data_IF_066449218149
#
_entry.id   IF_066449218149
#
_cell.length_a   1.000
_cell.length_b   1.000
_cell.length_c   1.000
_cell.angle_alpha   90.00
_cell.angle_beta   90.00
_cell.angle_gamma   90.00
#
_symmetry.space_group_name_H-M   'P 1'
#
loop_
_entity.id
_entity.type
_entity.pdbx_description
1 polymer ?
#
# COMPACT_ATOMS: atom_id res chain seq x y z
N UNK A 1 -13.71 -20.68 -14.54
CA UNK A 1 -12.77 -19.80 -14.62
C UNK A 1 -11.96 -20.05 -13.49
N UNK A 2 -10.59 -20.77 -13.31
CA UNK A 2 -9.90 -20.79 -11.92
C UNK A 2 -8.71 -19.83 -12.25
N UNK A 3 -9.31 -18.56 -11.26
CA UNK A 3 -8.18 -17.49 -11.61
C UNK A 3 -6.66 -18.04 -10.37
N UNK A 4 -5.92 -17.86 -11.25
CA UNK A 4 -4.75 -18.25 -10.51
C UNK A 4 -4.26 -17.10 -9.78
N UNK A 5 -4.35 -17.79 -8.55
CA UNK A 5 -4.29 -16.68 -7.36
C UNK A 5 -2.96 -16.45 -7.38
N UNK A 6 -2.21 -15.47 -7.98
CA UNK A 6 -1.03 -14.99 -7.57
C UNK A 6 -0.54 -14.85 -6.36
N UNK A 7 0.39 -15.67 -5.51
CA UNK A 7 1.23 -15.58 -4.60
C UNK A 7 0.87 -14.44 -3.34
N UNK A 8 1.04 -13.01 -4.27
CA UNK A 8 1.88 -11.95 -3.75
C UNK A 8 -0.36 -11.33 -3.32
N UNK A 9 -0.86 -11.89 -4.65
CA UNK A 9 -2.38 -11.22 -4.40
C UNK A 9 -2.93 -11.95 -2.97
N UNK A 10 -2.87 -13.03 -3.06
CA UNK A 10 -3.09 -13.77 -1.52
C UNK A 10 -2.37 -13.07 -0.16
N UNK A 11 -1.14 -12.57 -0.32
CA UNK A 11 -0.34 -12.42 0.34
C UNK A 11 -0.70 -11.04 1.28
N UNK A 12 -1.14 -9.90 -0.08
CA UNK A 12 -1.84 -8.95 0.08
C UNK A 12 -3.13 -8.74 0.61
N UNK A 13 -4.25 -10.03 0.20
CA UNK A 13 -5.08 -10.07 0.85
C UNK A 13 -5.42 -10.57 1.97
N UNK A 14 -4.69 -10.94 2.24
CA UNK A 14 -4.47 -11.39 4.24
C UNK A 14 -4.23 -10.61 5.07
N UNK A 15 -2.46 -9.88 4.76
CA UNK A 15 -2.32 -8.66 4.98
C UNK A 15 -3.41 -7.63 5.56
N UNK A 16 -4.10 -7.30 4.46
CA UNK A 16 -5.43 -6.31 4.52
C UNK A 16 -6.41 -6.89 5.23
N UNK A 17 -7.09 -7.68 5.15
CA UNK A 17 -7.91 -8.51 5.94
C UNK A 17 -7.98 -8.46 7.36
N UNK A 18 -6.58 -8.76 7.62
CA UNK A 18 -5.53 -8.50 9.20
C UNK A 18 -5.94 -7.35 9.65
N UNK A 19 -6.35 -5.86 9.54
CA UNK A 19 -6.08 -4.53 9.65
C UNK A 19 -7.49 -4.47 9.84
N UNK A 20 -8.23 -5.12 9.31
CA UNK A 20 -9.98 -4.74 9.25
C UNK A 20 -10.04 -3.66 8.47
N UNK A 21 -11.41 -3.37 7.83
CA UNK A 21 -11.90 -2.97 6.61
C UNK A 21 -11.82 -1.13 7.37
N UNK A 22 -12.00 -0.87 8.39
CA UNK A 22 -11.89 0.21 9.05
C UNK A 22 -11.12 0.82 9.74
N UNK A 23 -9.91 0.10 9.94
CA UNK A 23 -8.61 0.69 10.13
C UNK A 23 -8.20 1.03 9.17
N UNK A 24 -7.88 2.56 8.80
CA UNK A 24 -7.94 3.51 7.54
C UNK A 24 -6.14 3.64 8.26
N UNK A 25 -5.56 4.09 9.49
CA UNK A 25 -4.24 3.90 9.97
C UNK A 25 -3.46 3.07 9.40
N UNK A 26 -4.03 1.86 9.92
CA UNK A 26 -3.25 1.13 9.40
C UNK A 26 -2.90 0.02 8.27
N UNK A 27 -3.96 0.53 7.31
CA UNK A 27 -3.97 0.43 5.63
C UNK A 27 -2.47 1.52 5.00
N UNK A 28 -2.71 2.60 5.56
CA UNK A 28 -2.10 4.01 5.35
C UNK A 28 -0.51 3.57 5.19
N UNK A 29 -0.45 2.97 6.82
CA UNK A 29 0.57 2.69 7.49
C UNK A 29 1.75 1.23 6.64
N UNK A 30 0.77 0.17 5.57
CA UNK A 30 1.02 -0.79 4.85
C UNK A 30 1.54 -0.14 3.60
N UNK A 31 0.56 0.99 3.43
CA UNK A 31 1.63 1.80 1.83
C UNK A 31 2.64 2.89 2.44
N UNK A 32 3.11 3.33 3.70
CA UNK A 32 3.99 3.78 3.53
C UNK A 32 5.23 3.18 3.56
N UNK A 33 5.35 1.79 4.21
CA UNK A 33 5.81 0.99 4.40
C UNK A 33 6.66 0.33 3.13
N UNK A 34 5.66 -0.14 2.70
CA UNK A 34 6.04 -0.10 0.87
C UNK A 34 6.50 0.85 -0.05
N UNK A 35 6.13 2.02 0.25
CA UNK A 35 6.50 3.36 -0.56
C UNK A 35 8.20 3.79 -0.04
N UNK A 36 8.82 3.32 1.07
CA UNK A 36 9.72 3.57 1.77
C UNK A 36 10.95 2.19 0.88
N UNK A 37 10.22 1.06 0.93
CA UNK A 37 11.43 -0.03 0.63
C UNK A 37 11.45 0.20 -1.37
N UNK A 38 10.76 0.59 -1.91
CA UNK A 38 10.27 1.22 -3.31
C UNK A 38 11.55 1.67 -3.49
N UNK A 39 11.24 3.02 -2.86
CA UNK A 39 11.74 4.71 -3.28
C UNK A 39 13.28 4.63 -3.07
N UNK A 40 13.29 3.52 -2.02
CA UNK A 40 15.24 3.20 -1.79
C UNK A 40 15.97 2.64 -3.18
N UNK A 41 14.96 1.98 -3.99
CA UNK A 41 15.15 1.13 -5.25
C UNK A 41 15.29 2.14 -6.81
N UNK A 42 14.16 2.65 -6.58
CA UNK A 42 13.82 3.38 -8.13
C UNK A 42 13.94 4.63 -7.81
N UNK A 43 13.82 4.94 -6.22
CA UNK A 43 13.91 6.45 -6.63
C UNK A 43 11.99 6.83 -5.87
N UNK A 44 12.64 8.14 -5.68
CA UNK A 44 10.88 8.94 -5.50
C UNK A 44 9.86 9.17 -6.51
N UNK A 45 11.10 9.71 -7.87
CA UNK A 45 10.20 9.97 -8.75
C UNK A 45 9.56 8.62 -9.40
N UNK A 46 10.70 7.44 -9.72
CA UNK A 46 9.77 6.44 -10.25
C UNK A 46 8.63 5.82 -9.65
N UNK A 47 8.77 5.68 -7.67
CA UNK A 47 7.42 5.50 -7.10
C UNK A 47 6.57 6.63 -7.87
N UNK A 48 6.63 7.54 -7.50
CA UNK A 48 5.10 8.44 -7.46
C UNK A 48 4.68 8.59 -9.30
N UNK A 49 5.60 7.96 -10.19
CA UNK A 49 5.40 7.37 -11.80
C UNK A 49 4.46 6.46 -11.57
N UNK A 50 4.75 5.23 -10.77
CA UNK A 50 4.04 3.80 -10.63
C UNK A 50 2.75 4.28 -10.13
N UNK A 51 2.88 4.92 -8.42
CA UNK A 51 1.08 4.81 -7.99
C UNK A 51 0.18 5.81 -8.83
N UNK A 52 1.00 7.00 -9.62
CA UNK A 52 -0.11 7.41 -10.16
C UNK A 52 -0.98 6.51 -11.59
N UNK A 53 0.14 5.89 -12.03
CA UNK A 53 -0.37 4.78 -12.92
C UNK A 53 -1.35 3.61 -12.72
N UNK A 54 -1.31 3.63 -11.02
CA UNK A 54 -2.03 2.41 -10.62
C UNK A 54 -3.49 2.93 -10.23
N UNK A 55 -3.23 4.32 -9.52
CA UNK A 55 -4.34 5.32 -9.57
C UNK A 55 -4.93 5.36 -10.85
N UNK A 56 -4.77 5.99 -12.13
CA UNK A 56 -5.50 6.13 -13.11
C UNK A 56 -5.86 4.76 -13.77
N UNK A 57 -5.48 3.16 -13.39
CA UNK A 57 -5.97 2.09 -13.81
C UNK A 57 -7.60 1.78 -12.53
N UNK A 58 -7.20 2.39 -11.76
CA UNK A 58 -8.00 1.96 -10.54
C UNK A 58 -9.15 2.45 -10.94
N UNK A 59 -9.21 3.90 -11.39
CA UNK A 59 -10.44 4.93 -11.36
C UNK A 59 -11.18 4.63 -12.30
N UNK A 60 -10.73 3.56 -13.33
CA UNK A 60 -11.81 3.29 -13.83
C UNK A 60 -12.92 2.13 -13.49
N UNK A 61 -12.30 1.50 -12.24
CA UNK A 61 -13.43 0.97 -11.54
C UNK A 61 -13.94 1.86 -10.18
N UNK A 62 -13.35 2.46 -9.76
CA UNK A 62 -13.62 3.74 -8.72
C UNK A 62 -13.74 4.76 -8.98
N UNK A 63 -14.19 5.52 -10.06
CA UNK A 63 -13.97 6.75 -10.46
C UNK A 63 -13.54 8.06 -8.95
N UNK A 64 -14.28 7.46 -8.24
CA UNK A 64 -14.00 8.59 -7.08
C UNK A 64 -12.39 8.67 -6.52
N UNK A 65 -11.48 7.31 -6.47
CA UNK A 65 -10.11 7.38 -6.44
C UNK A 65 -9.54 8.52 -7.09
N UNK A 66 -9.75 9.62 -7.05
CA UNK A 66 -9.67 10.48 -7.74
C UNK A 66 -8.17 11.22 -6.96
N UNK A 67 -7.58 10.55 -6.83
CA UNK A 67 -6.01 11.13 -5.70
C UNK A 67 -4.95 11.73 -6.76
N UNK A 68 -5.54 12.76 -7.15
CA UNK A 68 -4.65 13.70 -8.40
C UNK A 68 -3.34 13.85 -6.97
N UNK A 69 -2.55 13.27 -6.85
CA UNK A 69 -1.18 13.43 -6.36
C UNK A 69 -0.51 14.79 -7.16
N UNK A 70 -0.78 15.37 -7.30
CA UNK A 70 -0.78 16.93 -7.88
C UNK A 70 0.50 17.61 -6.89
N UNK A 71 1.84 16.48 -6.22
CA UNK A 71 2.39 17.73 -5.99
C UNK A 71 2.62 17.91 -4.61
N UNK A 72 2.45 16.89 -3.76
CA UNK A 72 3.08 16.95 -2.18
C UNK A 72 4.33 16.38 -2.57
N UNK A 73 5.23 17.11 -2.32
CA UNK A 73 6.80 16.76 -2.12
C UNK A 73 7.03 15.88 -0.97
N UNK A 74 6.36 16.01 0.10
CA UNK A 74 7.00 15.32 1.31
C UNK A 74 6.08 14.27 1.58
N UNK A 75 6.57 13.16 2.00
CA UNK A 75 6.47 11.59 2.29
C UNK A 75 5.21 11.87 3.70
N UNK A 76 5.21 12.11 4.35
CA UNK A 76 4.31 12.48 5.40
C UNK A 76 2.62 12.90 4.63
N UNK A 77 2.65 13.53 3.46
CA UNK A 77 1.44 13.69 3.23
C UNK A 77 1.00 12.72 1.56
N UNK A 78 2.12 11.92 1.50
CA UNK A 78 1.74 11.01 0.26
C UNK A 78 0.68 10.21 0.09
N UNK A 79 -0.36 9.78 1.06
CA UNK A 79 -1.40 8.91 1.04
C UNK A 79 -2.66 9.89 1.70
N UNK A 80 -2.83 10.78 2.35
CA UNK A 80 -4.05 12.47 2.76
C UNK A 80 -4.78 12.17 2.10
N UNK A 81 -4.59 12.27 0.67
CA UNK A 81 -5.70 12.38 0.22
C UNK A 81 -6.60 10.63 -0.07
N UNK A 82 -5.60 9.73 0.11
CA UNK A 82 -6.08 8.34 0.06
C UNK A 82 -6.84 8.06 1.43
N UNK A 83 -6.46 8.64 2.52
CA UNK A 83 -6.94 8.98 3.83
C UNK A 83 -8.35 9.78 3.72
N UNK A 84 -8.24 10.97 3.06
CA UNK A 84 -9.37 11.88 2.80
C UNK A 84 -10.87 11.19 2.05
N UNK A 85 -10.36 10.58 1.08
CA UNK A 85 -11.35 9.60 0.40
C UNK A 85 -12.34 8.85 1.39
N UNK A 86 -11.71 8.38 2.33
CA UNK A 86 -12.18 7.49 3.50
C UNK A 86 -13.85 8.09 3.95
N UNK A 87 -13.90 9.99 4.25
CA UNK A 87 -14.52 10.40 4.32
C UNK A 87 -15.92 10.27 4.24
N UNK A 88 -15.77 9.74 3.04
CA UNK A 88 -16.82 10.07 1.22
C UNK A 88 -17.41 8.96 1.21
N UNK A 89 -16.59 8.10 1.44
CA UNK A 89 -17.13 6.42 1.00
C UNK A 89 -17.62 5.68 2.50
N UNK A 90 -18.17 4.38 2.19
CA UNK A 90 -18.17 3.52 3.27
C UNK A 90 -16.93 2.55 3.54
N UNK A 91 -17.15 1.88 4.59
CA UNK A 91 -15.84 0.85 5.10
C UNK A 91 -15.47 -0.06 3.80
N UNK A 92 -16.36 -0.40 3.55
CA UNK A 92 -15.99 -1.82 2.26
C UNK A 92 -15.70 -1.22 1.26
N UNK A 93 -16.46 -0.41 0.66
CA UNK A 93 -15.89 0.53 -0.90
C UNK A 93 -14.66 1.22 -0.85
N UNK A 94 -14.46 1.99 0.52
CA UNK A 94 -12.69 2.53 0.35
C UNK A 94 -12.07 1.10 0.77
N UNK A 95 -12.13 -0.01 1.39
CA UNK A 95 -10.94 -0.95 1.44
C UNK A 95 -10.94 -1.53 0.11
N UNK A 96 -11.91 -1.83 -0.29
CA UNK A 96 -12.04 -2.39 -2.04
C UNK A 96 -11.25 -1.74 -2.99
N UNK A 97 -11.79 -0.60 -3.13
CA UNK A 97 -10.61 0.69 -3.79
C UNK A 97 -9.12 0.27 -3.39
N UNK A 98 -8.86 0.54 -2.04
CA UNK A 98 -7.34 0.44 -1.57
C UNK A 98 -6.82 -1.18 -2.26
N UNK A 99 -7.52 -2.39 -1.52
CA UNK A 99 -6.67 -3.25 -2.19
C UNK A 99 -7.27 -3.17 -3.77
N UNK A 100 -8.06 -3.12 -4.60
CA UNK A 100 -7.66 -3.41 -5.55
C UNK A 100 -6.69 -2.32 -6.36
N UNK A 101 -6.74 -0.72 -5.60
CA UNK A 101 -5.02 -0.07 -6.13
C UNK A 101 -3.90 -0.54 -5.86
N UNK A 102 -3.75 -1.52 -4.80
CA UNK A 102 -2.45 -2.40 -3.80
C UNK A 102 -2.25 -3.24 -4.86
N UNK A 103 -2.78 -4.08 -5.26
CA UNK A 103 -3.06 -5.41 -6.56
C UNK A 103 -2.40 -4.36 -7.63
N UNK A 104 -3.56 -3.48 -8.31
CA UNK A 104 -2.50 -3.17 -9.87
C UNK A 104 -1.59 -2.52 -9.91
N UNK A 105 -1.07 -1.98 -8.80
CA UNK A 105 -0.15 -1.45 -8.36
C UNK A 105 1.56 -2.23 -7.77
N UNK A 106 1.20 -3.57 -7.76
CA UNK A 106 2.16 -4.30 -6.90
C UNK A 106 1.79 -5.28 -8.47
N UNK A 107 1.06 -5.28 -9.52
CA UNK A 107 1.17 -5.85 -11.33
C UNK A 107 2.05 -5.32 -11.56
N UNK A 108 1.98 -3.92 -11.37
CA UNK A 108 2.99 -3.08 -12.49
C UNK A 108 4.38 -3.11 -11.97
N UNK A 109 4.91 -3.07 -10.45
CA UNK A 109 5.95 -3.30 -10.11
C UNK A 109 6.63 -4.64 -10.59
N UNK A 110 5.78 -5.90 -10.16
CA UNK A 110 6.24 -7.15 -11.18
C UNK A 110 6.67 -7.38 -12.39
N UNK A 111 5.91 -6.32 -13.07
CA UNK A 111 6.21 -6.47 -14.79
C UNK A 111 8.11 -5.57 -14.74
N UNK A 112 7.84 -4.68 -14.02
CA UNK A 112 9.29 -3.63 -14.07
C UNK A 112 10.38 -4.86 -13.30
N UNK A 113 10.49 -5.37 -11.76
CA UNK A 113 11.46 -5.73 -11.46
C UNK A 113 11.18 -7.17 -11.04
N UNK A 114 9.62 -7.93 -11.71
CA UNK A 114 10.04 -9.33 -11.59
C UNK A 114 8.90 -9.79 -9.96
N UNK A 115 8.20 -10.70 -10.43
CA UNK A 115 7.80 -11.51 -8.97
C UNK A 115 8.49 -11.79 -7.74
N UNK A 116 9.75 -12.19 -7.67
CA UNK A 116 10.53 -12.91 -6.69
C UNK A 116 10.65 -11.13 -5.68
N UNK A 117 11.17 -10.14 -6.80
CA UNK A 117 11.52 -9.12 -5.39
C UNK A 117 10.70 -8.54 -5.23
N UNK A 118 9.73 -8.39 -6.24
CA UNK A 118 8.22 -8.08 -5.28
C UNK A 118 7.48 -8.16 -4.41
N UNK A 119 7.70 -9.72 -3.96
CA UNK A 119 7.31 -10.54 -3.25
C UNK A 119 8.32 -10.17 -2.20
N UNK A 120 9.63 -10.25 -1.81
CA UNK A 120 10.24 -9.65 -0.95
C UNK A 120 10.63 -8.57 -0.23
N UNK A 121 10.19 -7.69 -1.39
CA UNK A 121 9.57 -6.23 -0.78
C UNK A 121 8.44 -6.12 -0.09
N UNK A 122 7.49 -6.99 -0.73
CA UNK A 122 6.16 -6.83 0.57
C UNK A 122 6.21 -7.81 1.85
N UNK A 123 7.09 -8.37 2.06
CA UNK A 123 7.11 -9.26 2.80
C UNK A 123 8.35 -8.42 3.70
N UNK A 124 9.10 -8.22 3.44
CA UNK A 124 9.95 -6.84 4.08
C UNK A 124 9.36 -5.58 4.65
N UNK A 125 8.72 -5.38 3.82
CA UNK A 125 7.89 -3.99 4.51
C UNK A 125 6.70 -4.56 5.69
N UNK A 126 6.27 -5.24 5.17
CA UNK A 126 4.96 -5.67 5.94
C UNK A 126 5.83 -6.94 7.46
N UNK A 127 7.34 -7.13 7.91
CA UNK A 127 7.72 -7.93 8.24
C UNK A 127 8.10 -7.30 9.84
N UNK A 128 9.03 -6.25 9.33
CA UNK A 128 9.88 -4.95 10.20
C UNK A 128 8.86 -4.05 10.72
N UNK A 129 7.51 -4.19 10.51
CA UNK A 129 6.31 -3.71 11.70
C UNK A 129 5.73 -4.51 13.24
N UNK A 130 6.48 -5.52 12.58
CA UNK A 130 5.70 -6.55 13.93
C UNK A 130 6.95 -6.50 14.57
N UNK A 131 8.16 -6.20 14.47
CA UNK A 131 9.31 -5.78 15.73
C UNK A 131 8.97 -4.33 16.57
N UNK A 132 8.57 -3.40 15.80
CA UNK A 132 8.11 -2.01 16.48
C UNK A 132 7.36 -1.84 17.67
N UNK A 133 6.68 -2.83 17.17
CA UNK A 133 5.53 -2.82 18.65
C UNK A 133 6.16 -3.83 19.77
N UNK A 134 6.93 -4.43 19.65
CA UNK A 134 7.44 -5.09 20.84
C UNK A 134 8.43 -4.18 21.73
N UNK A 135 9.16 -2.86 21.03
CA UNK A 135 10.51 -2.09 21.67
C UNK A 135 10.08 -1.67 22.78
N UNK A 136 9.15 -0.68 22.87
CA UNK A 136 8.53 -0.09 24.42
C UNK A 136 8.61 -0.81 25.59
N UNK A 137 9.29 -1.00 26.12
CA UNK A 137 8.84 -1.78 27.42
C UNK A 137 9.92 -2.85 28.13
N UNK A 138 11.20 -2.13 28.35
CA UNK A 138 12.47 -2.58 28.98
C UNK A 138 12.74 -1.34 29.67
N UNK A 139 12.55 -0.27 30.70
CA UNK A 139 13.34 0.69 31.04
C UNK A 139 14.08 -0.07 32.54
N UNK A 140 15.15 -0.64 32.64
CA UNK A 140 15.95 -1.02 33.32
C UNK A 140 16.33 0.56 34.34
N UNK A 141 15.70 0.45 34.95
CA UNK A 141 16.22 1.52 36.18
C UNK A 141 17.44 0.82 37.17
N UNK A 142 18.90 1.81 36.75
CA UNK A 142 19.97 1.37 37.64
C UNK A 142 20.21 2.44 38.33
#
# INVERSE_FOLDING_TARGET
>A
MQADYLPRHRFIEERLKGCGDNDVDSIILLWELIAEEIISIIGEGGFNSLYERSEFLTQKTFPWLVVTSSSSKQADERFSLLRLCREKQTSAEWFEANLKLLLTFTDILVMLIGEQLTIRILISAWENDTEATYGAGFTNEH
#
